data_IF_777946675104
#
_entry.id   IF_777946675104
#
_cell.length_a   1.000
_cell.length_b   1.000
_cell.length_c   1.000
_cell.angle_alpha   90.00
_cell.angle_beta   90.00
_cell.angle_gamma   90.00
#
_symmetry.space_group_name_H-M   'P 1'
#
loop_
_entity.id
_entity.type
_entity.pdbx_description
1 polymer ?
#
# COMPACT_ATOMS: atom_id res chain seq x y z
N UNK A 1 10.89 -30.90 -13.05
CA UNK A 1 10.43 -29.16 -13.01
C UNK A 1 11.32 -28.41 -11.56
N UNK A 2 11.64 -27.57 -11.78
CA UNK A 2 11.99 -26.82 -10.63
C UNK A 2 10.48 -26.11 -10.13
N UNK A 3 10.54 -26.24 -8.86
CA UNK A 3 9.48 -25.68 -7.96
C UNK A 3 8.70 -25.03 -7.87
N UNK A 4 7.61 -24.34 -8.21
CA UNK A 4 6.96 -22.81 -8.87
C UNK A 4 6.77 -22.89 -7.93
N UNK A 5 6.11 -23.39 -6.70
CA UNK A 5 5.61 -22.89 -5.21
C UNK A 5 6.66 -23.57 -4.41
N UNK A 6 7.16 -22.69 -3.34
CA UNK A 6 7.77 -22.55 -2.76
C UNK A 6 7.41 -22.32 -0.53
N UNK A 7 7.69 -22.90 -0.29
CA UNK A 7 7.15 -22.31 1.73
C UNK A 7 8.07 -20.73 1.52
N UNK A 8 7.50 -19.76 2.03
CA UNK A 8 7.81 -18.67 2.52
C UNK A 8 9.24 -18.38 3.27
N UNK A 9 9.37 -19.75 3.95
CA UNK A 9 10.33 -20.38 5.05
C UNK A 9 11.98 -20.84 4.18
N UNK A 10 11.35 -20.69 2.97
CA UNK A 10 12.31 -21.75 2.02
C UNK A 10 13.87 -20.36 1.08
N UNK A 11 14.66 -20.59 1.69
CA UNK A 11 16.05 -19.70 1.32
C UNK A 11 16.16 -19.44 -0.11
N UNK A 12 15.37 -20.24 -1.08
CA UNK A 12 15.16 -19.66 -2.24
C UNK A 12 13.92 -18.49 -2.93
N UNK A 13 13.18 -18.25 -1.15
CA UNK A 13 12.08 -17.64 -1.39
C UNK A 13 12.80 -15.95 -1.15
N UNK A 14 13.49 -15.82 -0.92
CA UNK A 14 14.19 -14.35 -0.65
C UNK A 14 14.61 -13.66 -1.90
N UNK A 15 14.50 -14.80 -3.02
CA UNK A 15 14.94 -14.38 -4.44
C UNK A 15 14.19 -13.32 -5.30
N UNK A 16 14.38 -11.64 -5.07
CA UNK A 16 13.12 -10.77 -5.97
C UNK A 16 13.19 -11.29 -7.29
N UNK A 17 14.27 -11.86 -7.69
CA UNK A 17 14.04 -12.10 -9.12
C UNK A 17 13.38 -12.76 -9.79
N UNK A 18 12.65 -13.55 -9.09
CA UNK A 18 12.27 -14.81 -9.12
C UNK A 18 10.20 -14.28 -8.41
N UNK A 19 10.22 -13.99 -7.10
CA UNK A 19 8.86 -13.81 -6.44
C UNK A 19 8.67 -12.77 -5.86
N UNK A 20 9.76 -11.62 -6.79
CA UNK A 20 9.01 -10.49 -6.57
C UNK A 20 9.47 -9.60 -5.01
N UNK A 21 9.82 -8.44 -5.48
CA UNK A 21 10.22 -7.66 -3.75
C UNK A 21 9.62 -7.83 -2.69
N UNK A 22 8.27 -8.03 -2.93
CA UNK A 22 7.01 -7.69 -1.54
C UNK A 22 7.41 -9.33 -0.96
N UNK A 23 6.95 -10.34 -2.10
CA UNK A 23 7.63 -11.59 -1.40
C UNK A 23 9.17 -12.24 -0.63
N UNK A 24 9.98 -11.71 -1.69
CA UNK A 24 11.40 -11.79 -1.32
C UNK A 24 11.57 -11.17 0.27
N UNK A 25 11.11 -9.75 0.31
CA UNK A 25 10.95 -8.81 1.99
C UNK A 25 10.64 -9.51 2.96
N UNK A 26 9.64 -10.34 2.73
CA UNK A 26 8.98 -11.17 3.74
C UNK A 26 9.39 -12.15 4.43
N UNK A 27 9.84 -13.11 2.98
CA UNK A 27 10.92 -14.42 3.08
C UNK A 27 11.92 -14.19 3.89
N UNK A 28 12.78 -12.97 3.66
CA UNK A 28 13.95 -12.29 4.93
C UNK A 28 13.71 -11.70 6.17
N UNK A 29 12.03 -11.84 6.14
CA UNK A 29 11.88 -11.51 7.50
C UNK A 29 11.74 -12.79 8.40
N UNK A 30 11.08 -13.63 7.98
CA UNK A 30 11.04 -15.12 8.16
C UNK A 30 12.17 -15.72 8.46
N UNK A 31 13.28 -15.60 7.77
CA UNK A 31 14.45 -16.21 7.35
C UNK A 31 15.48 -15.55 8.75
N UNK A 32 14.83 -14.68 9.03
CA UNK A 32 15.66 -13.59 10.45
C UNK A 32 15.08 -13.94 11.63
N UNK A 33 13.61 -14.60 11.74
CA UNK A 33 12.75 -15.67 12.80
C UNK A 33 11.87 -14.40 13.12
N UNK A 34 11.61 -13.01 12.26
CA UNK A 34 10.25 -12.13 12.90
C UNK A 34 9.24 -13.57 12.21
N UNK A 35 8.23 -12.32 13.30
CA UNK A 35 6.59 -12.61 12.97
C UNK A 35 5.71 -12.68 11.80
N UNK A 36 5.98 -13.52 10.86
CA UNK A 36 5.12 -13.51 9.78
C UNK A 36 4.28 -14.23 9.88
N UNK A 37 3.29 -14.01 9.30
CA UNK A 37 2.08 -15.44 8.84
C UNK A 37 2.69 -16.29 7.82
N UNK A 38 2.41 -17.91 8.22
CA UNK A 38 2.63 -18.72 7.61
C UNK A 38 2.02 -18.65 5.83
N UNK A 39 3.43 -18.97 4.98
CA UNK A 39 2.84 -18.67 3.77
C UNK A 39 3.91 -19.75 2.61
N UNK A 40 3.82 -19.30 1.27
CA UNK A 40 4.46 -19.43 0.20
C UNK A 40 4.38 -18.52 -0.69
N UNK A 41 5.25 -18.73 -1.78
CA UNK A 41 5.62 -17.83 -2.78
C UNK A 41 5.57 -18.40 -4.16
N UNK A 42 4.88 -18.14 -5.23
CA UNK A 42 4.54 -18.62 -6.05
C UNK A 42 5.60 -17.82 -6.82
N UNK A 43 6.57 -18.57 -7.85
CA UNK A 43 7.63 -18.23 -8.80
C UNK A 43 6.95 -16.96 -9.94
N UNK A 44 7.50 -16.21 -10.39
CA UNK A 44 7.19 -15.89 -11.22
C UNK A 44 6.63 -16.59 -13.10
N UNK A 45 7.97 -17.69 -12.55
CA UNK A 45 7.64 -18.40 -13.94
C UNK A 45 6.00 -18.84 -13.88
N UNK A 46 5.57 -19.46 -13.28
CA UNK A 46 4.17 -19.86 -12.93
C UNK A 46 3.12 -19.07 -13.79
N UNK A 47 3.21 -17.61 -13.81
CA UNK A 47 2.67 -16.58 -14.79
C UNK A 47 3.25 -16.76 -16.16
N UNK A 48 4.24 -16.75 -16.61
CA UNK A 48 4.97 -16.81 -17.83
C UNK A 48 4.42 -18.17 -18.40
N UNK A 49 4.57 -19.62 -17.63
CA UNK A 49 3.60 -20.81 -18.08
C UNK A 49 2.52 -20.56 -18.56
N UNK A 50 1.69 -19.86 -17.69
CA UNK A 50 0.37 -19.90 -17.87
C UNK A 50 0.07 -18.80 -19.21
N UNK A 51 0.88 -17.47 -19.36
CA UNK A 51 1.08 -16.73 -20.39
C UNK A 51 0.96 -17.68 -21.88
N UNK A 52 1.85 -18.54 -21.75
CA UNK A 52 2.11 -19.41 -22.87
C UNK A 52 1.42 -20.24 -23.54
N UNK A 53 0.44 -20.98 -22.12
CA UNK A 53 -0.21 -22.00 -22.41
C UNK A 53 -1.29 -21.74 -22.66
N UNK A 54 -1.96 -20.64 -22.96
CA UNK A 54 -3.14 -19.59 -23.00
C UNK A 54 -2.89 -18.83 -24.57
N UNK A 55 -1.41 -19.02 -25.16
CA UNK A 55 -1.12 -18.39 -26.49
C UNK A 55 -1.10 -16.65 -26.41
N UNK A 56 -1.10 -16.11 -25.29
CA UNK A 56 -1.39 -15.03 -25.30
C UNK A 56 0.23 -13.66 -25.48
N UNK A 57 1.07 -14.32 -25.62
CA UNK A 57 1.99 -13.92 -25.51
C UNK A 57 2.96 -12.53 -26.42
N UNK A 58 2.24 -12.96 -27.68
CA UNK A 58 2.05 -12.09 -28.85
C UNK A 58 1.13 -10.40 -28.49
N UNK A 59 0.01 -10.94 -27.66
CA UNK A 59 -0.80 -9.94 -27.14
C UNK A 59 -0.07 -9.27 -25.94
N UNK A 60 0.38 -9.70 -25.27
CA UNK A 60 1.38 -9.05 -24.07
C UNK A 60 2.72 -8.27 -24.55
N UNK A 61 3.29 -8.58 -25.61
CA UNK A 61 4.26 -7.96 -26.49
C UNK A 61 3.38 -7.10 -27.14
N UNK A 62 2.56 -7.04 -28.00
CA UNK A 62 1.77 -5.99 -28.93
C UNK A 62 1.59 -4.79 -27.78
N UNK A 63 1.45 -4.80 -26.65
CA UNK A 63 0.83 -3.36 -25.80
C UNK A 63 1.86 -2.61 -25.79
N UNK A 64 3.35 -2.92 -25.75
CA UNK A 64 4.25 -1.59 -25.50
C UNK A 64 4.87 -1.85 -26.92
N UNK A 65 5.25 -2.71 -27.78
CA UNK A 65 5.29 -2.40 -29.44
C UNK A 65 4.73 -1.62 -30.37
N UNK A 66 3.21 -1.46 -30.20
CA UNK A 66 2.42 -0.57 -30.82
C UNK A 66 1.91 0.74 -30.35
N UNK A 67 2.61 1.52 -32.00
CA UNK A 67 2.45 2.81 -31.86
C UNK A 67 1.31 3.31 -31.92
N UNK A 68 0.33 2.35 -31.98
CA UNK A 68 -1.44 2.53 -32.36
C UNK A 68 -2.35 2.33 -31.16
N UNK A 69 -2.56 2.89 -30.18
CA UNK A 69 -3.09 3.22 -28.78
C UNK A 69 -4.28 1.93 -28.69
N UNK A 70 -4.96 2.29 -29.63
CA UNK A 70 -6.47 1.23 -29.55
C UNK A 70 -6.09 -0.57 -29.96
N UNK A 71 -4.81 -0.16 -30.80
CA UNK A 71 -4.13 -2.13 -30.86
C UNK A 71 -3.44 -1.69 -29.40
N UNK A 72 -2.76 -1.21 -28.80
CA UNK A 72 -2.12 -1.48 -27.69
C UNK A 72 -3.18 -1.95 -26.52
N UNK A 73 -4.22 -1.06 -26.62
CA UNK A 73 -5.59 -0.84 -25.54
C UNK A 73 -6.29 -2.60 -25.67
N UNK A 74 -6.42 -2.67 -26.71
CA UNK A 74 -6.84 -4.26 -27.22
C UNK A 74 -6.01 -5.34 -27.08
N UNK A 75 -5.41 -5.43 -27.31
CA UNK A 75 -3.91 -5.95 -26.56
C UNK A 75 -4.11 -6.61 -25.09
N UNK A 76 -3.91 -5.21 -24.31
CA UNK A 76 -4.22 -5.42 -22.72
C UNK A 76 -5.10 -5.93 -22.45
N UNK A 77 -6.73 -5.54 -23.19
CA UNK A 77 -7.23 -6.11 -22.78
C UNK A 77 -7.77 -7.45 -23.14
N UNK A 78 -7.11 -8.18 -23.91
CA UNK A 78 -7.24 -9.96 -24.54
C UNK A 78 -6.36 -10.31 -23.40
N UNK A 79 -5.16 -10.04 -23.03
CA UNK A 79 -4.29 -10.63 -21.96
C UNK A 79 -4.93 -10.77 -20.65
N UNK A 80 -5.63 -9.56 -20.37
CA UNK A 80 -6.26 -9.89 -19.22
C UNK A 80 -7.40 -10.56 -19.11
N UNK A 81 -7.99 -10.63 -20.13
CA UNK A 81 -9.52 -11.56 -19.77
C UNK A 81 -9.13 -12.78 -20.28
N UNK A 82 -8.36 -13.06 -21.04
CA UNK A 82 -7.75 -14.35 -21.20
C UNK A 82 -6.90 -15.23 -19.58
N UNK A 83 -6.08 -14.34 -19.28
CA UNK A 83 -5.68 -14.46 -17.95
C UNK A 83 -6.56 -14.93 -16.76
N UNK A 84 -8.19 -14.18 -16.84
CA UNK A 84 -9.07 -14.56 -15.94
C UNK A 84 -9.92 -15.23 -16.58
N UNK A 85 -10.09 -15.79 -17.43
CA UNK A 85 -11.23 -16.82 -18.28
C UNK A 85 -10.52 -18.07 -18.17
N UNK A 86 -9.19 -17.73 -18.84
CA UNK A 86 -8.07 -19.38 -18.81
C UNK A 86 -8.28 -20.35 -17.62
N UNK A 87 -8.33 -21.68 -18.28
CA UNK A 87 -7.72 -22.57 -17.19
C UNK A 87 -6.11 -22.88 -16.60
N UNK A 88 -6.05 -22.70 -15.32
CA UNK A 88 -4.91 -23.04 -15.29
C UNK A 88 -3.89 -24.19 -15.32
N UNK A 89 -3.03 -24.16 -16.23
CA UNK A 89 -2.30 -25.51 -16.40
C UNK A 89 -2.32 -26.41 -15.37
N UNK A 90 -2.46 -27.83 -15.55
CA UNK A 90 -2.54 -28.56 -14.62
C UNK A 90 -1.50 -28.12 -13.51
N UNK A 91 -0.20 -28.94 -14.11
CA UNK A 91 1.23 -28.95 -12.98
C UNK A 91 0.69 -27.59 -12.29
N UNK A 92 0.47 -26.51 -12.77
CA UNK A 92 0.68 -25.18 -11.96
C UNK A 92 -0.28 -25.15 -10.82
N UNK A 93 -2.04 -25.83 -11.15
CA UNK A 93 -3.10 -25.68 -10.45
C UNK A 93 -2.79 -26.82 -9.37
N UNK A 94 -2.16 -27.83 -9.44
CA UNK A 94 -1.96 -28.97 -8.44
C UNK A 94 -0.89 -28.23 -7.48
N UNK A 95 -0.26 -27.88 -7.96
CA UNK A 95 1.28 -26.47 -6.70
C UNK A 95 0.33 -25.71 -6.09
N UNK A 96 -0.19 -25.35 -6.77
CA UNK A 96 -1.23 -24.12 -5.84
C UNK A 96 -1.82 -24.61 -5.11
N UNK A 97 -2.64 -25.57 -5.14
CA UNK A 97 -3.92 -26.20 -4.62
C UNK A 97 -3.23 -27.45 -3.38
N UNK A 98 -1.77 -27.72 -3.91
CA UNK A 98 -1.11 -28.20 -2.50
C UNK A 98 -0.89 -27.01 -1.58
N UNK A 99 -0.21 -26.28 -1.56
CA UNK A 99 0.30 -25.13 -1.01
C UNK A 99 -1.04 -24.88 0.08
N UNK A 100 -2.59 -24.23 -1.11
CA UNK A 100 -3.32 -23.44 -0.57
C UNK A 100 -3.96 -24.27 0.76
N UNK A 101 -4.16 -25.60 0.11
CA UNK A 101 -4.63 -26.55 1.14
C UNK A 101 -3.74 -26.82 2.72
N UNK A 102 -2.84 -26.44 2.77
CA UNK A 102 -1.84 -26.64 4.14
C UNK A 102 -1.99 -25.26 4.73
N UNK A 103 -2.06 -24.13 4.74
CA UNK A 103 -2.41 -23.66 5.05
C UNK A 103 -3.62 -22.58 5.26
N UNK A 104 -4.50 -22.54 4.44
CA UNK A 104 -6.12 -22.62 4.74
C UNK A 104 -7.09 -23.97 4.62
N UNK A 105 -7.69 -23.69 4.97
CA UNK A 105 -8.92 -24.75 5.07
C UNK A 105 -10.27 -24.35 5.91
N UNK A 106 -10.48 -25.22 6.18
CA UNK A 106 -12.26 -24.73 7.38
C UNK A 106 -12.40 -23.96 8.24
N UNK A 107 -12.92 -22.98 7.91
CA UNK A 107 -12.69 -21.96 9.32
C UNK A 107 -11.19 -21.22 9.09
N UNK A 108 -10.43 -20.77 8.34
CA UNK A 108 -9.01 -20.45 7.86
C UNK A 108 -8.91 -20.12 6.84
N UNK A 109 -9.36 -18.88 6.75
CA UNK A 109 -9.09 -18.18 5.15
C UNK A 109 -8.02 -17.46 5.26
N UNK A 110 -7.84 -17.56 3.97
CA UNK A 110 -6.54 -17.08 3.48
C UNK A 110 -6.29 -16.09 2.49
N UNK A 111 -5.12 -15.45 2.03
CA UNK A 111 -4.68 -13.93 1.40
C UNK A 111 -4.09 -14.86 0.16
N UNK A 112 -4.67 -14.00 -0.83
CA UNK A 112 -3.61 -14.18 -2.24
C UNK A 112 -2.90 -12.47 -2.29
N UNK A 113 -1.89 -12.18 -2.73
CA UNK A 113 -1.22 -11.24 -2.50
C UNK A 113 -0.54 -10.49 -4.38
N UNK A 114 -0.37 -10.12 -4.87
CA UNK A 114 0.68 -9.84 -5.89
C UNK A 114 1.84 -9.57 -5.26
N UNK A 115 2.81 -9.82 -6.14
CA UNK A 115 4.24 -9.89 -6.00
C UNK A 115 4.69 -9.59 -7.28
N UNK A 116 4.38 -8.45 -7.74
CA UNK A 116 5.25 -8.47 -9.26
C UNK A 116 6.93 -8.14 -9.35
N UNK A 117 7.47 -8.35 -10.24
CA UNK A 117 8.89 -8.32 -10.41
C UNK A 117 9.56 -6.88 -10.61
N UNK A 118 8.68 -5.92 -10.67
CA UNK A 118 9.33 -4.35 -10.78
C UNK A 118 8.04 -4.02 -9.49
N UNK A 119 7.92 -4.60 -8.43
CA UNK A 119 6.98 -3.88 -7.62
C UNK A 119 8.72 -3.39 -6.56
N UNK A 120 7.83 -2.87 -5.30
CA UNK A 120 9.06 -2.15 -4.43
C UNK A 120 10.70 -2.18 -4.44
N UNK A 121 10.54 -2.22 -5.90
CA UNK A 121 12.11 -1.31 -6.06
C UNK A 121 12.36 0.08 -5.72
N UNK A 122 13.36 0.46 -5.54
CA UNK A 122 13.79 1.72 -5.76
C UNK A 122 13.55 2.52 -6.41
N UNK A 123 12.27 3.64 -6.14
CA UNK A 123 11.91 4.53 -7.04
C UNK A 123 10.57 3.62 -7.68
N UNK A 124 10.16 2.60 -7.58
CA UNK A 124 8.95 2.03 -8.12
C UNK A 124 8.36 1.17 -7.24
N UNK A 125 7.32 1.73 -5.98
CA UNK A 125 6.70 1.23 -5.19
C UNK A 125 5.39 0.28 -5.76
N UNK A 126 4.95 0.50 -6.66
CA UNK A 126 3.96 0.04 -7.29
C UNK A 126 1.87 0.39 -6.70
N UNK A 127 2.71 1.37 -5.09
CA UNK A 127 1.71 1.16 -4.20
C UNK A 127 -0.21 1.80 -4.61
N UNK A 128 -0.87 0.44 -4.19
CA UNK A 128 -2.13 0.77 -4.80
C UNK A 128 -2.57 0.45 -6.36
N UNK A 129 -1.52 -0.17 -6.86
CA UNK A 129 -1.91 -0.42 -8.32
C UNK A 129 -2.11 -1.76 -8.02
N UNK A 130 -1.96 -2.58 -7.44
CA UNK A 130 -2.36 -4.14 -7.08
C UNK A 130 -3.06 -4.36 -6.02
N UNK A 131 -4.27 -5.45 -6.44
CA UNK A 131 -5.43 -5.32 -5.32
C UNK A 131 -4.80 -6.76 -4.19
N UNK A 132 -5.63 -7.57 -3.06
CA UNK A 132 -4.90 -7.92 -2.41
C UNK A 132 -6.36 -9.25 -1.90
N UNK A 133 -6.37 -10.06 -2.14
CA UNK A 133 -7.74 -10.65 -1.93
C UNK A 133 -7.69 -11.76 -0.75
N UNK A 134 -8.64 -11.48 0.12
CA UNK A 134 -8.91 -11.46 1.44
C UNK A 134 -9.66 -12.45 1.55
N UNK A 135 -9.95 -13.31 2.85
CA UNK A 135 -11.11 -13.76 3.13
C UNK A 135 -11.44 -14.89 2.32
N UNK A 136 -10.44 -15.61 1.41
CA UNK A 136 -10.56 -16.51 0.66
C UNK A 136 -10.74 -17.97 1.37
N UNK A 137 -12.03 -18.86 1.28
CA UNK A 137 -12.46 -19.97 2.05
C UNK A 137 -12.02 -21.25 1.06
N UNK A 138 -12.29 -21.30 -0.36
CA UNK A 138 -12.68 -22.50 -1.10
C UNK A 138 -11.51 -22.09 -1.73
N UNK A 139 -11.57 -23.48 -2.60
CA UNK A 139 -10.47 -23.63 -4.07
C UNK A 139 -10.40 -22.74 -4.88
N UNK A 140 -12.10 -22.73 -5.44
CA UNK A 140 -12.37 -22.14 -6.82
C UNK A 140 -12.80 -20.37 -6.51
N UNK A 141 -12.20 -19.49 -5.42
CA UNK A 141 -12.03 -18.56 -4.62
C UNK A 141 -10.68 -18.05 -4.54
N UNK A 142 -9.79 -19.12 -4.20
CA UNK A 142 -8.38 -19.07 -4.30
C UNK A 142 -7.77 -19.15 -5.75
N UNK A 143 -7.95 -19.75 -6.28
CA UNK A 143 -7.83 -20.14 -7.89
C UNK A 143 -8.27 -18.54 -8.87
N UNK A 144 -9.26 -18.30 -8.49
CA UNK A 144 -9.83 -16.99 -9.02
C UNK A 144 -9.26 -16.11 -8.32
N UNK A 145 -8.79 -15.56 -7.41
CA UNK A 145 -7.74 -14.43 -6.51
C UNK A 145 -6.41 -14.54 -7.16
N UNK A 146 -6.11 -15.83 -7.55
CA UNK A 146 -4.67 -16.27 -8.48
C UNK A 146 -4.81 -15.60 -9.89
N UNK A 147 -5.95 -15.94 -10.56
CA UNK A 147 -5.98 -15.71 -11.98
C UNK A 147 -6.36 -14.20 -11.77
N UNK A 148 -6.73 -13.78 -11.03
CA UNK A 148 -7.23 -11.84 -10.58
C UNK A 148 -5.68 -10.82 -10.27
N UNK A 149 -4.67 -12.14 -10.12
CA UNK A 149 -3.49 -11.27 -9.39
C UNK A 149 -2.61 -11.16 -10.95
N UNK A 150 -2.67 -12.06 -11.47
CA UNK A 150 -1.68 -12.41 -12.97
C UNK A 150 -2.60 -11.27 -13.75
N UNK A 151 -3.95 -11.43 -13.97
CA UNK A 151 -4.44 -10.32 -14.90
C UNK A 151 -4.58 -8.66 -14.33
N UNK A 152 -4.42 -8.02 -13.14
CA UNK A 152 -3.89 -7.11 -12.53
C UNK A 152 -2.59 -6.56 -12.77
N UNK A 153 -1.67 -6.97 -13.97
CA UNK A 153 -0.29 -6.59 -14.43
C UNK A 153 -0.95 -5.45 -15.42
N UNK A 154 -2.00 -6.56 -16.22
CA UNK A 154 -2.50 -5.57 -17.36
C UNK A 154 -3.80 -4.65 -17.50
N UNK A 155 -3.89 -4.34 -15.94
CA UNK A 155 -5.16 -3.12 -16.25
C UNK A 155 -4.32 -1.97 -16.37
N UNK A 156 -5.36 -0.76 -16.89
CA UNK A 156 -4.74 0.07 -17.43
C UNK A 156 -4.42 0.93 -16.30
N UNK A 157 -4.11 1.15 -14.89
CA UNK A 157 -3.65 1.97 -13.94
C UNK A 157 -2.34 1.24 -14.04
N UNK A 158 -1.98 -0.29 -13.72
CA UNK A 158 -0.40 -0.70 -13.83
C UNK A 158 0.04 -0.42 -15.11
N UNK A 159 -0.43 -0.42 -16.32
CA UNK A 159 0.44 -0.01 -17.42
C UNK A 159 0.49 1.51 -17.66
N UNK A 160 0.01 2.28 -17.61
CA UNK A 160 0.12 3.70 -17.46
C UNK A 160 1.23 3.56 -15.95
N UNK A 161 0.76 2.94 -15.05
CA UNK A 161 2.50 3.32 -13.89
C UNK A 161 3.19 3.02 -14.77
N UNK A 162 3.39 1.55 -15.42
CA UNK A 162 5.27 1.16 -15.98
C UNK A 162 5.28 2.03 -16.89
N UNK A 163 4.27 2.50 -17.67
CA UNK A 163 4.71 3.47 -18.76
C UNK A 163 5.22 5.03 -18.24
N UNK A 164 4.92 5.44 -17.48
CA UNK A 164 5.24 6.18 -16.27
C UNK A 164 6.69 6.19 -16.19
N UNK A 165 7.10 5.24 -15.56
CA UNK A 165 8.73 4.66 -15.13
C UNK A 165 9.13 3.82 -16.21
N UNK A 166 8.89 3.94 -17.36
CA UNK A 166 10.16 3.87 -18.44
C UNK A 166 10.22 1.46 -18.79
N UNK A 167 9.35 0.98 -17.61
CA UNK A 167 8.93 -0.23 -17.36
C UNK A 167 8.76 -0.98 -18.79
N UNK A 168 9.52 -2.31 -19.29
CA UNK A 168 9.18 -3.06 -20.34
C UNK A 168 7.83 -3.80 -19.53
N UNK A 169 6.78 -4.80 -20.26
CA UNK A 169 5.96 -5.49 -19.90
C UNK A 169 6.94 -6.99 -20.26
N UNK A 170 7.70 -6.86 -21.34
CA UNK A 170 8.23 -8.11 -21.85
C UNK A 170 9.13 -8.87 -20.23
N UNK A 171 10.08 -7.53 -19.38
CA UNK A 171 10.40 -7.51 -18.65
C UNK A 171 9.99 -8.15 -16.89
N UNK A 172 8.49 -7.99 -17.01
CA UNK A 172 7.47 -7.70 -16.24
C UNK A 172 7.15 -8.74 -15.94
N UNK A 173 6.85 -9.96 -15.11
CA UNK A 173 5.90 -11.09 -14.33
C UNK A 173 5.39 -10.95 -12.78
N UNK A 174 4.52 -11.34 -13.15
CA UNK A 174 3.54 -11.24 -11.70
C UNK A 174 3.85 -12.69 -10.93
N UNK A 175 4.95 -12.53 -9.91
CA UNK A 175 4.93 -13.28 -8.94
C UNK A 175 3.36 -13.09 -7.40
N UNK A 176 3.23 -14.49 -6.72
CA UNK A 176 2.44 -14.32 -5.86
C UNK A 176 2.50 -15.08 -4.67
N UNK A 177 2.34 -14.16 -3.43
CA UNK A 177 2.11 -14.48 -2.19
C UNK A 177 1.04 -14.69 -1.31
N UNK A 178 1.20 -16.50 -1.28
CA UNK A 178 -0.16 -17.21 -0.61
C UNK A 178 0.26 -17.08 1.00
N UNK A 179 -0.28 -16.52 1.79
CA UNK A 179 -0.88 -16.87 3.18
C UNK A 179 -1.63 -16.60 4.36
N UNK A 180 -1.79 -17.23 5.42
CA UNK A 180 -3.36 -17.14 5.93
C UNK A 180 -3.47 -16.13 6.35
N UNK A 181 -4.78 -15.45 6.48
CA UNK A 181 -5.03 -14.24 6.80
C UNK A 181 -4.96 -14.52 8.18
N UNK A 182 -4.52 -13.17 9.10
CA UNK A 182 -4.37 -12.30 10.66
C UNK A 182 -5.67 -12.11 10.93
N UNK A 183 -6.74 -12.50 12.04
CA UNK A 183 -7.82 -12.39 12.07
C UNK A 183 -7.41 -11.11 13.15
N UNK A 184 -7.32 -10.05 12.74
CA UNK A 184 -6.80 -8.72 13.42
C UNK A 184 -8.01 -8.33 14.28
N UNK A 185 -7.40 -7.88 15.63
CA UNK A 185 -8.11 -6.86 16.13
C UNK A 185 -7.67 -5.31 16.13
N UNK A 186 -6.44 -5.66 15.43
CA UNK A 186 -5.98 -3.96 15.12
C UNK A 186 -4.87 -4.21 14.25
N UNK A 187 -4.75 -3.11 13.17
CA UNK A 187 -3.88 -3.44 12.10
C UNK A 187 -3.11 -1.83 11.78
N UNK A 188 -2.21 -1.83 11.00
CA UNK A 188 -1.65 -0.63 10.51
C UNK A 188 -0.57 -0.44 9.58
N UNK A 189 0.43 0.12 9.76
CA UNK A 189 1.57 0.70 9.61
C UNK A 189 2.34 1.32 9.96
N UNK A 190 3.82 1.39 9.90
CA UNK A 190 5.05 2.28 10.45
C UNK A 190 5.99 2.56 10.08
N UNK A 191 6.58 3.65 9.96
CA UNK A 191 7.88 4.26 9.66
C UNK A 191 8.93 4.36 10.40
N UNK A 192 9.73 3.81 10.01
CA UNK A 192 10.86 3.10 10.75
C UNK A 192 11.35 4.50 10.96
N UNK A 193 11.71 5.32 10.66
CA UNK A 193 12.37 6.65 10.62
C UNK A 193 11.52 8.05 10.05
N UNK A 194 11.60 8.59 10.26
CA UNK A 194 10.88 10.11 9.59
C UNK A 194 12.21 11.06 9.85
N UNK A 195 11.82 12.31 9.06
CA UNK A 195 12.27 13.30 8.70
C UNK A 195 12.90 13.85 10.44
N UNK A 196 12.63 13.83 10.87
CA UNK A 196 13.03 13.83 12.29
C UNK A 196 13.52 12.77 13.49
N UNK A 197 13.78 12.26 12.67
CA UNK A 197 14.58 10.91 13.08
C UNK A 197 13.51 9.77 14.50
N UNK A 198 12.41 10.04 14.36
CA UNK A 198 11.47 9.39 14.68
C UNK A 198 11.07 8.23 14.16
N UNK A 199 10.42 7.09 15.20
CA UNK A 199 8.85 6.63 14.19
C UNK A 199 7.92 6.62 14.55
N UNK A 200 6.96 6.48 13.55
CA UNK A 200 5.28 7.03 13.63
C UNK A 200 4.80 5.43 13.04
N UNK A 201 3.88 5.03 14.13
CA UNK A 201 3.07 4.20 14.05
C UNK A 201 1.65 4.76 13.71
N UNK A 202 1.04 4.15 12.40
CA UNK A 202 -0.50 4.21 12.71
C UNK A 202 -1.21 2.79 12.67
N UNK A 203 -2.53 2.75 13.71
CA UNK A 203 -2.87 1.69 13.90
C UNK A 203 -4.88 1.89 13.86
N UNK A 204 -5.15 1.15 13.48
CA UNK A 204 -7.12 0.96 13.35
C UNK A 204 -7.34 -0.04 13.77
N UNK A 205 -8.65 -0.13 14.27
CA UNK A 205 -8.83 -1.51 14.76
C UNK A 205 -9.66 -2.66 13.64
N UNK A 206 -9.73 -3.73 13.30
CA UNK A 206 -9.97 -4.43 13.00
C UNK A 206 -8.96 -4.86 11.46
N UNK A 207 -9.27 -5.53 10.18
CA UNK A 207 -8.28 -5.44 8.95
C UNK A 207 -7.31 -4.21 8.53
N UNK A 208 -6.44 -4.04 8.00
CA UNK A 208 -5.16 -3.15 7.77
C UNK A 208 -5.66 -2.50 6.47
N UNK A 209 -6.98 -3.01 5.77
CA UNK A 209 -7.16 -2.74 4.33
C UNK A 209 -7.84 -1.30 4.23
N UNK A 210 -8.42 -0.79 5.09
CA UNK A 210 -8.80 0.93 5.31
C UNK A 210 -7.77 1.08 5.52
N UNK A 211 -6.59 0.99 6.70
CA UNK A 211 -5.59 2.13 7.19
C UNK A 211 -4.80 2.27 5.48
N UNK A 212 -4.62 1.23 5.03
CA UNK A 212 -3.39 1.23 3.73
C UNK A 212 -4.66 2.01 2.28
N UNK A 213 -5.87 1.51 2.11
CA UNK A 213 -6.51 2.49 1.09
C UNK A 213 -7.17 4.25 1.70
N UNK A 214 -6.41 4.54 3.34
CA UNK A 214 -7.00 6.00 3.51
C UNK A 214 -8.02 5.93 3.59
N UNK A 215 -8.87 5.32 3.66
CA UNK A 215 -10.98 5.19 4.30
C UNK A 215 -10.93 5.60 5.48
N UNK A 216 -9.72 5.29 6.38
CA UNK A 216 -9.65 5.88 7.81
C UNK A 216 -9.07 7.01 8.27
N UNK A 217 -9.09 7.53 9.41
CA UNK A 217 -7.91 8.29 9.79
C UNK A 217 -7.48 7.48 11.13
N UNK A 218 -6.22 6.66 11.19
CA UNK A 218 -6.02 5.80 12.08
C UNK A 218 -5.36 6.37 13.15
N UNK A 219 -5.42 6.08 14.68
CA UNK A 219 -4.52 6.39 15.52
C UNK A 219 -3.17 6.45 14.91
N UNK A 220 -2.56 7.57 15.42
CA UNK A 220 -1.07 8.23 15.10
C UNK A 220 -0.09 8.25 16.47
N UNK A 221 0.78 7.39 16.44
CA UNK A 221 1.97 7.73 17.59
C UNK A 221 3.19 7.56 17.42
N UNK A 222 3.66 8.95 17.99
CA UNK A 222 5.21 9.20 17.62
C UNK A 222 6.20 8.31 18.99
N UNK A 223 7.23 7.40 18.20
CA UNK A 223 7.90 6.91 19.21
C UNK A 223 9.60 7.62 19.13
N UNK A 224 10.15 7.53 20.24
CA UNK A 224 11.51 7.59 20.02
C UNK A 224 12.26 6.42 19.40
N UNK A 225 13.15 6.48 19.24
CA UNK A 225 13.87 5.70 18.81
C UNK A 225 14.61 4.65 19.84
N UNK A 226 14.52 4.75 21.29
CA UNK A 226 13.82 3.45 22.24
C UNK A 226 12.52 2.92 22.16
N UNK A 227 11.50 3.19 21.23
CA UNK A 227 10.12 2.53 21.13
C UNK A 227 9.37 3.58 22.57
N UNK A 228 9.59 5.04 23.11
CA UNK A 228 9.12 5.17 24.58
C UNK A 228 8.26 6.40 23.34
N UNK A 229 6.59 6.24 23.59
CA UNK A 229 5.85 7.41 23.25
C UNK A 229 6.08 8.88 23.41
N UNK A 230 6.41 9.31 22.40
CA UNK A 230 6.55 11.08 22.62
C UNK A 230 4.87 11.70 22.72
N UNK A 231 4.09 11.60 21.26
CA UNK A 231 2.77 11.56 21.27
C UNK A 231 1.65 11.00 20.66
N UNK A 232 0.86 10.90 20.89
CA UNK A 232 -0.25 9.90 20.99
C UNK A 232 -1.18 10.99 20.14
N UNK A 233 -2.00 10.85 19.49
CA UNK A 233 -2.87 11.46 18.32
C UNK A 233 -4.20 10.14 18.53
N UNK A 234 -5.58 10.12 19.29
CA UNK A 234 -6.36 9.19 18.65
C UNK A 234 -7.34 10.00 17.90
N UNK A 235 -7.91 8.49 17.04
CA UNK A 235 -8.59 8.80 16.28
C UNK A 235 -10.21 8.90 16.47
N UNK A 236 -11.49 9.16 15.99
CA UNK A 236 -12.26 9.12 16.16
C UNK A 236 -12.76 7.70 15.12
N UNK A 237 -12.91 6.82 16.03
CA UNK A 237 -13.30 5.78 15.29
C UNK A 237 -14.64 4.98 14.87
N UNK A 238 -15.28 5.27 13.70
CA UNK A 238 -16.71 5.03 13.20
C UNK A 238 -16.97 3.85 13.36
N UNK A 239 -16.26 3.40 12.37
CA UNK A 239 -16.27 1.94 11.71
C UNK A 239 -14.53 0.91 12.09
N UNK A 240 -14.95 -0.58 12.03
CA UNK A 240 -13.80 -1.24 11.80
C UNK A 240 -13.76 -1.91 10.35
N UNK A 241 -13.01 -2.54 9.39
CA UNK A 241 -13.32 -3.91 8.70
C UNK A 241 -13.03 -4.97 9.60
N UNK A 242 -14.24 -5.58 9.79
CA UNK A 242 -13.75 -7.04 10.43
C UNK A 242 -14.13 -8.11 9.48
N UNK A 243 -14.14 -7.39 8.15
CA UNK A 243 -13.98 -8.38 7.52
C UNK A 243 -14.26 -7.38 5.99
N UNK A 244 -13.99 -8.13 4.74
CA UNK A 244 -13.46 -7.87 3.20
C UNK A 244 -15.45 -7.39 3.07
N UNK A 245 -15.79 -7.84 3.42
CA UNK A 245 -17.88 -7.72 2.86
C UNK A 245 -18.30 -6.81 3.81
N UNK A 246 -17.93 -6.38 4.88
CA UNK A 246 -18.34 -5.63 5.94
C UNK A 246 -17.94 -4.67 7.15
N UNK A 247 -18.35 -3.50 6.90
CA UNK A 247 -18.13 -2.68 8.22
C UNK A 247 -18.63 -3.04 9.64
N UNK A 248 -18.03 -3.23 10.72
CA UNK A 248 -18.32 -2.94 11.96
C UNK A 248 -18.76 -1.92 12.43
N UNK A 249 -20.21 -1.40 13.02
CA UNK A 249 -19.80 -0.60 13.87
C UNK A 249 -19.56 -0.78 15.26
N UNK A 250 -18.55 0.00 15.86
CA UNK A 250 -18.25 0.00 16.85
C UNK A 250 -19.13 0.55 17.68
N UNK A 251 -19.23 -0.17 19.37
CA UNK A 251 -19.88 0.39 20.28
C UNK A 251 -19.22 1.77 20.69
N UNK A 252 -20.44 2.61 21.36
CA UNK A 252 -19.74 3.81 22.07
C UNK A 252 -18.55 3.83 23.17
N UNK A 253 -18.53 3.11 23.34
CA UNK A 253 -17.01 2.34 24.49
C UNK A 253 -15.95 2.52 23.92
N UNK A 254 -15.77 2.33 22.36
CA UNK A 254 -14.76 2.10 22.28
C UNK A 254 -13.62 3.57 21.59
N UNK A 255 -15.22 4.41 21.30
CA UNK A 255 -14.62 5.53 20.53
C UNK A 255 -13.37 6.27 21.09
N UNK A 256 -12.01 6.83 21.37
CA UNK A 256 -11.12 7.28 21.74
C UNK A 256 -10.43 6.12 22.72
N UNK A 257 -10.79 4.88 22.61
CA UNK A 257 -9.59 4.44 22.93
C UNK A 257 -8.17 3.83 21.97
N UNK A 258 -7.45 3.63 22.69
CA UNK A 258 -5.73 3.40 21.92
C UNK A 258 -6.03 2.27 21.34
N UNK A 259 -5.80 1.76 20.23
CA UNK A 259 -5.33 0.52 19.50
C UNK A 259 -4.33 -0.29 19.79
N UNK A 260 -3.77 0.29 20.60
CA UNK A 260 -2.10 -0.34 21.04
C UNK A 260 -1.80 0.63 22.75
N UNK A 261 -1.71 -0.12 22.99
CA UNK A 261 -0.65 -0.05 24.84
C UNK A 261 0.75 -0.08 24.36
N UNK A 262 1.41 0.38 25.46
CA UNK A 262 2.74 0.98 25.29
C UNK A 262 4.03 -0.52 25.25
N UNK A 263 3.19 -1.61 25.58
CA UNK A 263 4.32 -2.69 25.57
C UNK A 263 3.90 -3.28 23.99
N UNK A 264 2.97 -2.81 23.42
CA UNK A 264 2.80 -3.32 21.86
C UNK A 264 3.61 -2.48 20.89
N UNK A 265 4.02 -0.87 21.34
CA UNK A 265 4.37 -0.27 20.66
C UNK A 265 5.95 -0.10 21.00
N UNK A 266 6.53 -0.79 22.18
CA UNK A 266 7.72 -1.11 22.29
C UNK A 266 8.24 -2.24 21.58
N UNK A 267 6.96 -3.49 21.63
CA UNK A 267 7.05 -4.37 20.54
C UNK A 267 7.56 -3.96 19.03
N UNK A 268 6.33 -3.19 18.29
CA UNK A 268 6.59 -2.72 17.17
C UNK A 268 7.51 -1.76 16.70
N UNK A 269 8.30 -0.79 17.25
CA UNK A 269 9.44 -0.30 17.79
C UNK A 269 10.83 -1.37 17.42
N UNK A 270 10.82 -2.49 17.94
CA UNK A 270 11.93 -3.04 17.58
C UNK A 270 11.89 -3.96 16.67
N UNK A 271 10.84 -4.41 16.21
CA UNK A 271 10.47 -4.85 14.68
C UNK A 271 10.74 -4.22 13.83
N UNK A 272 10.10 -2.69 13.90
CA UNK A 272 10.62 -1.61 12.78
C UNK A 272 12.40 -1.68 13.02
N UNK A 273 13.26 -2.27 13.63
CA UNK A 273 14.88 -1.57 13.61
C UNK A 273 14.94 -3.17 13.53
N UNK A 274 14.44 -4.00 13.30
CA UNK A 274 15.22 -5.83 12.74
C UNK A 274 14.77 -5.62 11.49
N UNK A 275 13.09 -4.63 11.16
CA UNK A 275 13.38 -4.70 9.59
C UNK A 275 14.19 -3.55 8.96
N UNK A 276 14.53 -2.45 9.22
CA UNK A 276 15.73 -1.05 8.64
C UNK A 276 17.20 -2.47 8.61
N UNK A 277 17.57 -3.56 9.67
CA UNK A 277 18.59 -3.77 9.06
C UNK A 277 18.67 -4.84 8.15
N UNK A 278 17.56 -5.89 8.09
CA UNK A 278 17.12 -6.45 6.91
C UNK A 278 16.48 -5.67 5.08
N UNK A 279 16.20 -4.52 5.22
CA UNK A 279 15.56 -4.41 4.07
C UNK A 279 17.06 -2.69 4.14
N UNK A 280 18.12 -2.87 4.99
CA UNK A 280 19.10 -2.37 4.81
C UNK A 280 19.17 -0.69 5.23
N UNK A 281 18.20 -0.27 5.69
CA UNK A 281 18.00 1.41 5.67
C UNK A 281 16.27 1.67 6.35
N UNK A 282 15.77 2.41 6.11
CA UNK A 282 15.05 2.89 7.12
C UNK A 282 13.63 2.55 6.09
N UNK A 283 12.67 2.10 6.81
CA UNK A 283 11.79 1.00 6.19
C UNK A 283 10.39 1.40 6.71
N UNK A 284 9.60 1.14 5.80
CA UNK A 284 7.63 1.03 5.67
C UNK A 284 7.04 -0.37 6.30
N UNK A 285 6.38 -0.75 7.14
CA UNK A 285 6.22 -1.72 7.41
C UNK A 285 4.18 -1.88 7.47
N UNK A 286 3.50 -3.11 7.14
CA UNK A 286 2.57 -3.22 7.16
C UNK A 286 2.37 -4.49 8.50
N UNK A 287 1.11 -4.55 9.33
CA UNK A 287 1.43 -5.41 10.18
C UNK A 287 -0.03 -5.55 10.60
N UNK A 288 -0.63 -6.35 11.46
CA UNK A 288 -1.36 -6.88 12.25
C UNK A 288 -1.27 -7.74 13.13
N UNK A 289 -2.12 -7.31 14.52
CA UNK A 289 -2.48 -8.01 15.51
C UNK A 289 -3.71 -8.60 15.80
N UNK A 290 -3.46 -10.20 16.03
CA UNK A 290 -4.52 -10.89 16.86
C UNK A 290 -4.43 -11.30 18.37
N UNK A 291 -4.45 -12.20 19.06
CA UNK A 291 -4.78 -12.67 20.37
C UNK A 291 -3.53 -13.31 20.21
N UNK A 292 -2.93 -13.79 19.44
CA UNK A 292 -1.53 -14.44 19.61
C UNK A 292 -0.36 -13.60 19.50
N UNK A 293 -0.45 -12.08 19.02
CA UNK A 293 0.56 -11.13 19.12
C UNK A 293 0.76 -10.41 17.82
N UNK A 294 1.69 -9.55 17.22
CA UNK A 294 2.25 -8.99 16.29
C UNK A 294 2.50 -9.69 15.15
N UNK A 295 2.18 -9.30 14.52
CA UNK A 295 2.63 -9.83 12.53
C UNK A 295 2.97 -9.19 11.77
N UNK A 296 3.86 -9.34 11.30
CA UNK A 296 4.45 -8.48 10.12
C UNK A 296 3.78 -8.42 8.48
N UNK A 297 3.26 -7.55 7.69
CA UNK A 297 2.41 -8.18 6.79
C UNK A 297 3.33 -7.75 5.30
N UNK A 298 4.07 -6.72 5.91
CA UNK A 298 5.19 -6.56 4.50
C UNK A 298 6.06 -5.11 5.46
N UNK A 299 7.35 -5.28 4.36
CA UNK A 299 8.50 -4.34 4.41
C UNK A 299 8.59 -3.93 3.50
N UNK A 300 9.40 -2.59 3.31
CA UNK A 300 9.86 -2.08 2.23
C UNK A 300 10.76 -1.42 2.79
N UNK A 301 11.76 -0.52 1.38
CA UNK A 301 12.55 0.52 2.11
C UNK A 301 11.52 1.65 2.24
N UNK A 302 12.18 2.85 2.74
CA UNK A 302 11.50 4.04 2.89
C UNK A 302 12.48 5.42 2.64
N UNK A 303 11.67 6.03 1.62
CA UNK A 303 12.64 7.34 1.28
C UNK A 303 11.79 8.11 2.24
N UNK A 304 13.13 8.92 3.31
CA UNK A 304 13.10 9.70 4.09
C UNK A 304 13.50 10.88 3.66
N UNK A 305 13.19 12.63 3.26
CA UNK A 305 13.20 13.43 3.09
C UNK A 305 13.73 14.74 4.02
N UNK A 306 14.49 15.26 4.34
CA UNK A 306 14.29 16.22 5.17
C UNK A 306 13.01 17.46 4.61
N UNK A 307 12.48 18.02 5.00
CA UNK A 307 11.49 19.24 4.24
C UNK A 307 12.83 20.31 4.95
N UNK A 308 13.02 21.60 4.33
CA UNK A 308 12.95 22.85 4.54
C UNK A 308 11.68 23.90 4.43
N UNK A 309 11.46 24.45 5.97
CA UNK A 309 10.42 25.18 6.31
C UNK A 309 10.92 26.56 5.78
N UNK A 310 10.27 26.59 4.83
CA UNK A 310 10.24 28.58 4.58
C UNK A 310 9.51 29.29 5.45
N UNK A 311 10.15 30.44 5.75
CA UNK A 311 9.27 31.43 5.94
C UNK A 311 8.04 32.01 7.27
N UNK A 312 8.86 32.74 8.23
CA UNK A 312 8.28 32.98 9.37
C UNK A 312 6.77 33.58 8.93
N UNK A 313 6.56 34.24 7.51
CA UNK A 313 5.42 34.53 7.25
C UNK A 313 4.26 33.64 7.31
N UNK A 314 4.49 32.17 7.40
CA UNK A 314 3.54 31.22 7.85
C UNK A 314 2.89 31.10 8.93
N UNK A 315 3.53 31.57 9.73
CA UNK A 315 3.71 31.25 10.86
C UNK A 315 2.60 31.74 11.84
N UNK A 316 2.18 33.51 10.68
CA UNK A 316 0.86 34.17 11.36
C UNK A 316 -0.56 33.59 10.72
N UNK A 317 -0.07 32.72 9.74
CA UNK A 317 -1.82 32.39 9.34
C UNK A 317 -2.27 31.48 10.11
N UNK A 318 -3.39 31.26 9.88
CA UNK A 318 -4.54 30.02 10.52
C UNK A 318 -4.04 28.58 10.03
N UNK A 319 -3.92 27.67 10.85
CA UNK A 319 -3.52 26.54 10.11
C UNK A 319 -3.92 25.39 10.84
N UNK A 320 -3.89 24.03 10.16
CA UNK A 320 -4.67 22.66 10.73
C UNK A 320 -3.34 21.76 10.36
N UNK A 321 -3.54 20.92 11.39
CA UNK A 321 -2.94 19.44 11.64
C UNK A 321 -3.31 18.64 11.58
N UNK A 322 -3.01 17.40 10.70
CA UNK A 322 -2.85 16.14 10.38
C UNK A 322 -1.17 15.23 9.97
N UNK A 323 -1.36 14.09 9.46
CA UNK A 323 -0.74 13.04 9.48
C UNK A 323 0.42 13.31 8.34
N UNK A 324 1.49 13.82 9.05
CA UNK A 324 2.26 14.27 7.67
C UNK A 324 2.68 12.92 6.89
N UNK A 325 2.42 12.85 5.73
CA UNK A 325 1.88 11.75 4.50
C UNK A 325 3.20 11.85 3.22
N UNK A 326 3.55 13.13 2.85
CA UNK A 326 4.47 13.11 2.02
C UNK A 326 5.61 14.01 2.33
N UNK A 327 6.35 14.33 1.49
CA UNK A 327 7.87 14.89 1.82
C UNK A 327 8.06 16.27 1.20
N UNK A 328 8.57 16.98 1.71
CA UNK A 328 8.84 18.10 1.31
C UNK A 328 7.53 19.38 1.85
N UNK A 329 8.06 20.52 1.06
CA UNK A 329 6.63 21.55 1.35
C UNK A 329 6.55 22.24 -0.04
N UNK A 330 5.41 22.44 0.05
CA UNK A 330 4.21 22.82 -1.36
C UNK A 330 3.53 23.74 -1.07
N UNK A 331 3.71 24.88 -2.21
CA UNK A 331 2.62 26.11 -2.02
C UNK A 331 1.60 25.92 -3.03
N UNK A 332 0.67 26.58 -2.87
CA UNK A 332 -0.25 27.11 -4.17
C UNK A 332 -2.02 27.81 -4.15
N UNK A 333 -2.71 27.55 -5.47
CA UNK A 333 -3.65 28.07 -4.80
C UNK A 333 -4.52 26.87 -4.64
N UNK A 334 -5.45 27.08 -3.45
CA UNK A 334 -6.29 25.91 -2.91
C UNK A 334 -7.13 25.61 -4.48
N UNK A 335 -7.78 24.35 -4.42
CA UNK A 335 -8.96 23.48 -5.44
C UNK A 335 -9.03 22.16 -4.34
N UNK A 336 -10.57 22.85 -3.76
CA UNK A 336 -11.34 22.33 -3.08
C UNK A 336 -12.31 21.22 -3.97
N UNK A 337 -12.27 19.95 -3.91
CA UNK A 337 -12.73 19.00 -4.79
C UNK A 337 -13.06 17.78 -3.83
N UNK A 338 -14.74 17.66 -3.68
CA UNK A 338 -15.54 16.99 -3.09
C UNK A 338 -15.82 15.40 -3.33
N UNK A 339 -15.36 15.29 -4.50
CA UNK A 339 -15.87 13.49 -5.66
C UNK A 339 -14.35 14.00 -6.91
N UNK A 340 -14.03 12.50 -6.73
CA UNK A 340 -12.62 11.75 -7.86
C UNK A 340 -13.51 12.67 -9.24
N UNK A 341 -15.14 12.93 -9.34
CA UNK A 341 -15.42 13.35 -10.88
C UNK A 341 -15.11 14.46 -11.07
N UNK A 342 -14.48 15.73 -10.22
CA UNK A 342 -14.38 16.92 -10.31
C UNK A 342 -12.57 16.92 -10.34
N UNK A 343 -12.11 15.99 -10.72
CA UNK A 343 -10.36 16.52 -10.50
C UNK A 343 -10.04 17.03 -11.44
N UNK A 344 -10.85 16.93 -12.50
CA UNK A 344 -10.53 17.75 -13.96
C UNK A 344 -10.19 18.85 -13.68
N UNK A 345 -10.87 19.59 -12.72
CA UNK A 345 -11.12 20.74 -12.34
C UNK A 345 -9.51 21.90 -11.64
N UNK A 346 -8.93 20.56 -10.98
CA UNK A 346 -7.95 20.80 -10.38
C UNK A 346 -6.12 21.12 -11.49
N UNK A 347 -5.96 22.36 -11.71
CA UNK A 347 -4.87 22.97 -12.26
C UNK A 347 -3.48 22.06 -11.82
N UNK A 348 -2.31 22.30 -12.88
CA UNK A 348 -0.89 22.13 -12.54
C UNK A 348 -0.42 23.10 -11.86
N UNK A 349 -0.02 23.00 -10.70
CA UNK A 349 1.01 23.47 -9.46
C UNK A 349 -0.38 24.07 -8.59
N UNK A 350 -1.57 23.65 -8.62
CA UNK A 350 -2.58 23.96 -7.14
C UNK A 350 -2.42 22.63 -6.06
N UNK A 351 -2.75 23.26 -4.86
CA UNK A 351 -2.73 22.34 -3.99
C UNK A 351 -4.42 21.74 -3.62
N UNK A 352 -4.34 20.53 -4.08
CA UNK A 352 -5.42 19.96 -4.10
C UNK A 352 -5.74 20.16 -2.33
N UNK A 353 -7.46 20.45 -2.14
CA UNK A 353 -7.75 20.20 -1.11
C UNK A 353 -9.46 19.47 -1.03
N UNK A 354 -9.05 17.63 -0.36
CA UNK A 354 -10.42 16.69 -0.68
C UNK A 354 -10.48 16.16 0.59
N UNK A 355 -11.96 15.30 0.52
CA UNK A 355 -12.35 14.68 1.45
C UNK A 355 -11.83 13.35 1.46
N UNK A 356 -11.38 12.93 0.53
CA UNK A 356 -11.02 11.34 0.23
C UNK A 356 -9.41 11.23 0.06
N UNK A 357 -8.55 10.09 -0.05
CA UNK A 357 -7.23 9.59 -0.29
C UNK A 357 -7.52 8.31 -0.61
N UNK A 358 -8.43 8.33 -2.09
CA UNK A 358 -8.20 6.99 -3.16
C UNK A 358 -7.41 6.77 -3.78
N UNK A 359 -7.56 6.02 -4.64
CA UNK A 359 -6.34 5.75 -5.57
C UNK A 359 -6.50 6.46 -6.71
N UNK A 360 -7.30 7.14 -7.07
CA UNK A 360 -7.89 8.04 -8.08
C UNK A 360 -6.90 8.58 -7.76
N UNK A 361 -6.60 9.62 -6.95
CA UNK A 361 -5.78 10.74 -6.74
C UNK A 361 -4.33 10.48 -6.76
N UNK A 362 -3.58 9.09 -7.47
CA UNK A 362 -2.46 8.83 -7.88
C UNK A 362 -2.26 9.79 -9.18
N UNK A 363 -3.46 9.82 -10.11
CA UNK A 363 -3.19 9.76 -11.32
C UNK A 363 -2.94 11.92 -11.60
N UNK A 364 -3.22 12.23 -10.26
CA UNK A 364 -2.94 14.14 -10.25
C UNK A 364 -1.99 14.13 -9.53
N UNK A 365 -1.17 13.83 -8.60
CA UNK A 365 0.09 13.68 -7.58
C UNK A 365 1.45 14.64 -8.98
N UNK A 366 1.26 14.22 -10.13
CA UNK A 366 2.47 14.86 -11.14
C UNK A 366 2.12 16.03 -11.29
N UNK A 367 0.91 16.62 -11.18
CA UNK A 367 0.47 17.85 -11.64
C UNK A 367 -0.19 18.84 -10.56
N UNK A 368 0.10 18.55 -9.26
CA UNK A 368 -0.20 19.40 -7.94
C UNK A 368 0.92 19.39 -7.97
N UNK A 369 1.09 21.26 -6.86
CA UNK A 369 2.29 21.49 -5.77
C UNK A 369 2.12 20.46 -4.02
N UNK A 370 1.04 20.55 -3.74
CA UNK A 370 0.55 19.50 -2.67
C UNK A 370 -0.87 18.93 -2.68
N UNK A 371 -1.20 17.96 -1.61
CA UNK A 371 -1.83 17.37 -1.22
C UNK A 371 -2.65 17.78 0.22
N UNK A 372 -3.75 18.11 0.36
CA UNK A 372 -4.40 18.19 1.96
C UNK A 372 -6.00 17.18 1.53
N UNK A 373 -5.89 15.80 2.70
CA UNK A 373 -7.20 15.76 2.54
C UNK A 373 -7.54 15.11 4.08
N UNK A 374 -9.21 15.30 4.20
CA UNK A 374 -9.70 15.11 5.27
C UNK A 374 -9.19 13.09 5.98
N UNK A 375 -9.10 12.53 5.35
CA UNK A 375 -9.17 10.72 5.22
C UNK A 375 -7.63 10.50 5.14
N UNK A 376 -7.44 9.49 5.59
CA UNK A 376 -5.82 8.74 5.75
C UNK A 376 -5.24 8.82 6.69
N UNK A 377 -4.09 8.64 6.15
CA UNK A 377 -2.85 8.72 7.27
C UNK A 377 -1.73 8.44 6.81
N UNK A 378 -0.35 8.14 7.14
CA UNK A 378 1.17 8.32 6.43
C UNK A 378 1.84 7.22 5.98
N UNK A 379 0.33 6.27 6.65
CA UNK A 379 1.08 4.72 6.01
C UNK A 379 0.41 4.49 5.04
N UNK A 380 -0.93 5.16 4.38
CA UNK A 380 -1.61 4.59 3.25
C UNK A 380 -0.90 4.40 2.25
N UNK A 381 -1.64 3.77 0.76
CA UNK A 381 -0.72 3.52 -0.40
C UNK A 381 -0.53 4.94 -1.30
N UNK A 382 -1.55 6.02 -1.13
CA UNK A 382 -1.33 7.27 -1.72
C UNK A 382 -0.42 8.42 -0.94
N UNK A 383 -0.04 7.91 0.69
CA UNK A 383 1.17 8.68 1.15
C UNK A 383 2.41 8.07 0.49
N UNK A 384 2.27 6.55 0.07
CA UNK A 384 3.53 5.87 0.17
C UNK A 384 3.85 6.61 -1.50
N UNK A 385 3.07 6.78 -2.05
CA UNK A 385 3.25 7.13 -3.89
C UNK A 385 3.54 9.12 -3.83
N UNK A 386 3.15 9.50 -2.77
CA UNK A 386 3.19 11.01 -2.65
C UNK A 386 5.01 11.01 -2.01
N UNK A 387 5.60 9.98 -0.81
CA UNK A 387 6.61 10.34 -0.89
C UNK A 387 7.82 9.97 -2.63
N UNK A 388 7.10 8.92 -2.96
CA UNK A 388 8.10 8.17 -3.87
C UNK A 388 7.92 9.23 -4.89
N UNK A 389 7.04 10.23 -4.99
CA UNK A 389 7.38 11.33 -6.17
C UNK A 389 7.12 12.55 -5.66
N UNK A 390 8.02 12.79 -4.18
CA UNK A 390 8.57 14.14 -4.21
C UNK A 390 7.41 15.09 -3.77
N UNK A 391 5.82 14.85 -3.40
CA UNK A 391 4.97 15.38 -3.27
C UNK A 391 4.48 15.40 -1.96
N UNK A 392 4.59 17.06 -1.73
CA UNK A 392 3.89 17.27 -0.23
C UNK A 392 2.83 17.04 0.57
N UNK A 393 2.30 16.32 1.31
CA UNK A 393 1.10 15.72 1.82
C UNK A 393 0.47 15.61 3.00
N UNK A 394 -0.34 16.16 3.48
CA UNK A 394 -1.16 15.87 4.78
C UNK A 394 -2.15 15.50 4.92
N UNK A 395 -2.61 14.23 5.37
CA UNK A 395 -3.63 13.65 5.44
C UNK A 395 -4.65 13.67 6.82
N UNK A 396 -5.66 13.32 6.84
CA UNK A 396 -6.12 13.14 8.40
C UNK A 396 -6.42 14.77 8.70
N UNK A 397 -6.87 15.80 7.74
CA UNK A 397 -7.04 17.11 8.23
C UNK A 397 -8.68 17.10 8.20
N UNK A 398 -9.06 16.92 9.38
CA UNK A 398 -10.75 16.98 10.04
C UNK A 398 -10.93 18.44 9.46
N UNK A 399 -12.12 18.21 8.56
CA UNK A 399 -12.86 19.33 8.08
C UNK A 399 -12.09 20.40 6.76
N UNK A 400 -10.94 20.07 6.52
CA UNK A 400 -9.95 20.60 5.32
C UNK A 400 -10.92 21.39 4.62
N UNK A 401 -11.98 20.70 4.05
CA UNK A 401 -12.53 20.99 2.74
C UNK A 401 -13.53 21.89 3.05
N UNK A 402 -13.73 22.19 4.24
CA UNK A 402 -14.67 23.46 4.56
C UNK A 402 -14.11 24.09 5.85
N UNK A 403 -12.99 24.43 5.95
CA UNK A 403 -12.05 25.13 6.36
C UNK A 403 -11.35 26.31 5.33
N UNK A 404 -10.23 25.46 4.62
CA UNK A 404 -9.66 26.12 3.47
C UNK A 404 -10.32 26.36 2.59
N UNK A 405 -10.36 27.98 2.29
CA UNK A 405 -11.28 28.25 1.27
C UNK A 405 -11.20 27.76 -0.27
N UNK A 406 -11.91 27.71 -1.61
CA UNK A 406 -11.75 27.50 -2.93
C UNK A 406 -10.69 28.81 -3.04
N UNK A 407 -9.54 28.54 -3.95
CA UNK A 407 -9.01 29.49 -4.67
C UNK A 407 -8.25 30.54 -3.35
N UNK A 408 -8.11 30.62 -1.90
CA UNK A 408 -6.98 30.76 -1.31
C UNK A 408 -5.65 30.49 -1.34
N UNK A 409 -4.59 31.00 -0.96
CA UNK A 409 -3.00 30.61 -1.33
C UNK A 409 -3.16 29.66 0.23
N UNK A 410 -2.43 28.36 -0.51
CA UNK A 410 -1.99 27.20 1.03
C UNK A 410 -1.07 26.63 0.83
N UNK A 411 -0.61 26.67 1.64
CA UNK A 411 0.85 25.69 2.09
C UNK A 411 0.78 24.98 2.89
N UNK A 412 1.37 23.88 2.26
CA UNK A 412 1.49 22.08 3.02
C UNK A 412 2.89 21.77 3.29
N UNK A 413 3.35 21.50 4.67
CA UNK A 413 4.50 20.63 4.80
C UNK A 413 4.05 19.30 5.50
N UNK A 414 4.79 18.51 4.05
CA UNK A 414 4.12 17.30 4.38
C UNK A 414 5.18 16.35 5.70
N UNK A 415 6.43 17.19 5.95
CA UNK A 415 7.29 16.62 7.59
C UNK A 415 6.64 17.20 8.23
N UNK A 416 6.01 17.77 8.73
CA UNK A 416 5.21 18.35 9.96
C UNK A 416 4.08 18.36 10.13
N UNK A 417 3.33 17.90 9.20
CA UNK A 417 1.92 17.60 9.11
C UNK A 417 1.14 18.76 9.23
N UNK A 418 1.47 19.93 8.98
CA UNK A 418 0.95 21.18 8.81
C UNK A 418 0.60 21.95 7.71
N UNK A 419 -0.71 22.47 7.90
CA UNK A 419 -1.20 23.34 6.57
C UNK A 419 -1.72 24.41 6.86
N UNK A 420 -1.44 25.95 6.41
CA UNK A 420 -2.22 26.89 6.77
C UNK A 420 -2.19 27.57 5.16
N UNK A 421 -3.36 28.30 5.49
CA UNK A 421 -3.52 28.97 4.08
C UNK A 421 -3.50 30.91 4.87
N UNK A 422 -3.64 31.68 3.51
CA UNK A 422 -4.29 32.77 3.33
C UNK A 422 -5.30 33.21 2.45
N UNK A 423 -5.88 34.68 3.60
CA UNK A 423 -7.57 34.42 2.34
C UNK A 423 -6.71 35.70 0.92
#
# INVERSE_FOLDING_TARGET
MPRVVVPLSAPEAADPSRFGAKAANLAALVQAGLPVPAGFCVDARAYRIQLSALGLEESARGVFSSEDRPCARRCALETKLGLMQGAIVPEVREALLSAWRSIAGEGRPGVVRSSALVEDRAGSSFAGQFQSYLELESDEDFLTAVRACWAALWSTRALRYMATHGLDCADTAMAILIQRLVPAGAAGGGLSRTASGEMLVNAAPGLGAAVAQGEVVPDRYVLDRAGRVKESALAQKYHALSCAHGRRAFSRALFGAPCLDAEQLAELALLMHKCEEIVGGPAEIEWARDDTGISLLQARPLAVATAQVPDEIWLKHPGLNGHPSGIGWGEGRARVVNCECELERVGPGEVLVTTVAGPALSEILPHVSAVVAELGGSTSHLASLARERGVPMVLGVLDATRRIPDGSTVAVDGVSGVVRWMQ
#
